data_IF_894641052508
#
_entry.id   IF_894641052508
#
_cell.length_a   1.000
_cell.length_b   1.000
_cell.length_c   1.000
_cell.angle_alpha   90.00
_cell.angle_beta   90.00
_cell.angle_gamma   90.00
#
_symmetry.space_group_name_H-M   'P 1'
#
loop_
_entity.id
_entity.type
_entity.pdbx_description
1 polymer ?
#
# COMPACT_ATOMS: atom_id res chain seq x y z
N UNK A 1 65.31 7.17 28.07
CA UNK A 1 64.77 6.07 27.60
C UNK A 1 63.26 5.76 28.59
N UNK A 2 63.14 6.10 29.75
CA UNK A 2 61.95 6.67 30.88
C UNK A 2 60.76 6.89 30.15
N UNK A 3 60.82 7.95 29.31
CA UNK A 3 59.72 9.13 28.45
C UNK A 3 59.45 8.17 27.60
N UNK A 4 60.18 7.41 26.89
CA UNK A 4 59.87 6.91 25.28
C UNK A 4 58.89 5.79 25.78
N UNK A 5 59.17 5.00 27.37
CA UNK A 5 58.14 3.80 27.27
C UNK A 5 57.28 4.04 28.10
N UNK A 6 56.77 5.30 28.70
CA UNK A 6 55.22 5.69 28.81
C UNK A 6 54.50 6.17 27.81
N UNK A 7 54.90 6.69 27.02
CA UNK A 7 54.56 7.12 25.77
C UNK A 7 54.09 6.11 24.93
N UNK A 8 54.90 5.28 24.36
CA UNK A 8 54.67 3.67 24.03
C UNK A 8 53.25 2.95 24.63
N UNK A 9 53.05 3.03 26.14
CA UNK A 9 52.17 2.45 26.45
C UNK A 9 51.16 3.18 27.22
N UNK A 10 50.85 4.28 26.89
CA UNK A 10 49.61 5.14 26.41
C UNK A 10 49.24 5.46 25.36
N UNK A 11 49.85 5.38 23.98
CA UNK A 11 49.67 5.01 22.48
C UNK A 11 48.99 3.56 22.63
N UNK A 12 49.74 2.35 23.39
CA UNK A 12 49.19 1.29 23.02
C UNK A 12 47.24 1.35 23.73
N UNK A 13 47.45 1.54 24.83
CA UNK A 13 46.15 1.69 25.88
C UNK A 13 45.16 2.76 25.04
N UNK A 14 45.24 3.76 24.48
CA UNK A 14 44.86 5.05 23.80
C UNK A 14 44.25 4.13 22.13
N UNK A 15 44.90 3.45 21.45
CA UNK A 15 44.72 2.85 20.67
C UNK A 15 43.76 1.59 21.02
N UNK A 16 43.77 0.98 21.87
CA UNK A 16 42.93 0.17 22.68
C UNK A 16 41.80 0.67 22.59
N UNK A 17 41.53 1.88 23.52
CA UNK A 17 40.37 2.08 23.85
C UNK A 17 39.32 2.90 22.60
N UNK A 18 40.42 3.33 21.82
CA UNK A 18 39.83 4.23 20.50
C UNK A 18 39.37 3.16 20.06
N UNK A 19 39.85 1.74 19.67
CA UNK A 19 39.27 0.69 19.20
C UNK A 19 38.06 0.32 19.65
N UNK A 20 37.98 -0.39 21.02
CA UNK A 20 37.31 -0.60 22.06
C UNK A 20 35.54 0.57 21.87
N UNK A 21 35.29 1.67 22.12
CA UNK A 21 35.13 2.46 21.78
C UNK A 21 34.04 2.60 20.06
N UNK A 22 34.92 2.36 19.42
CA UNK A 22 34.46 2.53 17.65
C UNK A 22 34.02 0.89 17.17
N UNK A 23 34.33 -0.07 18.07
CA UNK A 23 33.69 -0.91 18.16
C UNK A 23 32.47 -1.23 18.45
N UNK A 24 32.56 -0.67 19.72
CA UNK A 24 30.75 -0.54 19.95
C UNK A 24 30.18 0.76 19.52
N UNK A 25 30.50 1.55 18.97
CA UNK A 25 29.47 2.18 18.33
C UNK A 25 29.59 1.76 16.50
N UNK A 26 30.12 0.99 16.19
CA UNK A 26 29.57 0.17 14.92
C UNK A 26 28.50 -0.45 15.65
N UNK A 27 28.59 -1.50 16.41
CA UNK A 27 28.05 -2.59 16.94
C UNK A 27 26.20 -1.85 16.69
N UNK A 28 26.35 -0.85 17.07
CA UNK A 28 25.21 -0.06 17.93
C UNK A 28 24.18 0.88 17.08
N UNK A 29 24.95 1.51 15.91
CA UNK A 29 24.22 2.12 14.95
C UNK A 29 23.47 2.13 13.96
N UNK A 30 23.91 -0.11 13.64
CA UNK A 30 22.76 -0.43 12.51
C UNK A 30 22.12 -1.49 12.90
N UNK A 31 20.91 -1.48 12.47
CA UNK A 31 19.63 -2.23 12.34
C UNK A 31 19.18 -2.48 11.06
N UNK A 32 18.83 -4.03 10.82
CA UNK A 32 18.30 -4.62 9.81
C UNK A 32 16.64 -4.46 9.08
N UNK A 33 16.22 -4.06 8.60
CA UNK A 33 15.10 -3.43 8.04
C UNK A 33 13.96 -5.09 7.82
N UNK A 34 13.24 -5.21 8.82
CA UNK A 34 12.25 -6.60 8.14
C UNK A 34 12.00 -7.09 7.14
N UNK A 35 11.98 -8.30 6.86
CA UNK A 35 11.29 -8.51 5.36
C UNK A 35 9.22 -8.59 5.31
N UNK A 36 9.06 -9.30 6.47
CA UNK A 36 7.67 -9.03 6.60
C UNK A 36 6.90 -8.00 7.51
N UNK A 37 6.73 -6.57 7.04
CA UNK A 37 5.96 -5.65 7.68
C UNK A 37 4.55 -5.64 7.62
N UNK A 38 3.72 -5.82 8.34
CA UNK A 38 2.39 -5.87 8.02
C UNK A 38 1.91 -4.23 9.06
N UNK A 39 2.63 -3.85 9.82
CA UNK A 39 2.43 -2.23 10.64
C UNK A 39 3.75 -1.27 10.33
N UNK A 40 3.68 -1.05 9.07
CA UNK A 40 4.63 -0.41 8.62
C UNK A 40 5.31 0.76 10.23
N UNK A 41 4.20 1.33 10.23
CA UNK A 41 4.51 2.25 11.22
C UNK A 41 5.49 1.81 12.47
N UNK A 42 4.54 0.56 13.21
CA UNK A 42 4.97 0.14 14.58
C UNK A 42 6.25 -1.16 13.99
N UNK A 43 6.55 -1.69 12.94
CA UNK A 43 7.27 -2.43 12.88
C UNK A 43 9.23 -1.78 12.84
N UNK A 44 8.87 -0.58 11.89
CA UNK A 44 9.87 0.44 11.55
C UNK A 44 9.92 1.17 12.86
N UNK A 45 9.28 1.46 13.92
CA UNK A 45 9.50 1.78 15.15
C UNK A 45 10.16 1.30 15.83
N UNK A 46 9.88 -0.06 16.28
CA UNK A 46 10.26 -0.99 16.79
C UNK A 46 11.71 -0.97 16.49
N UNK A 47 12.27 -0.53 15.72
CA UNK A 47 13.63 -1.01 14.84
C UNK A 47 14.21 -0.01 14.99
N UNK A 48 13.61 0.87 15.58
CA UNK A 48 14.54 2.45 15.57
C UNK A 48 14.60 3.21 14.14
N UNK A 49 13.64 2.66 12.82
CA UNK A 49 13.60 3.76 11.82
C UNK A 49 12.23 4.20 12.03
N UNK A 50 12.49 5.55 10.87
CA UNK A 50 11.59 6.83 11.02
C UNK A 50 11.30 6.48 9.75
N UNK A 51 9.51 5.80 9.63
CA UNK A 51 8.69 5.68 8.36
C UNK A 51 8.39 7.19 7.85
N UNK A 52 8.56 7.17 6.45
CA UNK A 52 7.86 8.42 5.89
C UNK A 52 7.25 8.05 4.82
N UNK A 53 5.78 8.03 4.67
CA UNK A 53 4.74 7.46 4.04
C UNK A 53 4.74 8.43 2.47
N UNK A 54 4.42 7.70 1.11
CA UNK A 54 3.97 8.69 0.30
C UNK A 54 2.97 7.91 -0.51
N UNK A 55 2.16 8.71 -0.20
CA UNK A 55 0.51 8.19 -1.01
C UNK A 55 0.02 7.06 -0.01
N UNK A 56 -1.43 6.63 -0.36
CA UNK A 56 -2.42 5.65 0.59
C UNK A 56 -2.64 4.17 -0.28
N UNK A 57 -3.17 3.65 0.69
CA UNK A 57 -3.31 2.85 -0.33
C UNK A 57 -2.47 0.99 0.35
N UNK A 58 -1.85 0.24 -0.81
CA UNK A 58 -1.07 -0.96 -0.34
C UNK A 58 0.27 -0.41 -0.71
N UNK A 59 1.17 -1.21 -0.07
CA UNK A 59 2.67 -0.67 -0.32
C UNK A 59 3.51 -1.03 -1.47
N UNK A 60 4.23 -0.17 -2.70
CA UNK A 60 4.45 -0.50 -3.37
C UNK A 60 5.83 -1.17 -3.01
N UNK A 61 6.83 -0.19 -2.52
CA UNK A 61 7.97 -0.42 -2.65
C UNK A 61 8.47 0.89 -0.63
N UNK A 62 9.61 0.28 -0.84
CA UNK A 62 9.85 0.63 0.26
C UNK A 62 11.21 0.96 0.03
N UNK A 63 12.07 2.21 0.84
CA UNK A 63 13.57 2.29 0.32
C UNK A 63 13.56 2.88 1.51
N UNK A 64 14.84 2.10 2.22
CA UNK A 64 16.12 1.33 1.24
C UNK A 64 15.26 0.08 1.82
N UNK A 65 15.41 -1.46 0.22
CA UNK A 65 14.35 -2.24 0.70
C UNK A 65 14.20 -3.06 1.86
N UNK A 66 13.20 -3.91 2.22
CA UNK A 66 13.20 -4.62 3.07
C UNK A 66 14.97 -5.81 2.91
N UNK A 67 14.90 -6.70 4.40
CA UNK A 67 15.88 -7.27 4.83
C UNK A 67 17.05 -6.33 4.19
N UNK A 68 17.24 -5.38 3.87
CA UNK A 68 18.41 -4.50 3.81
C UNK A 68 19.00 -4.10 5.61
N UNK A 69 20.23 -3.85 5.71
CA UNK A 69 20.95 -3.36 6.88
C UNK A 69 21.18 -1.47 6.53
N UNK A 70 20.47 -0.67 7.80
CA UNK A 70 20.41 0.90 7.57
C UNK A 70 21.02 1.39 8.80
N UNK A 71 20.94 2.54 9.27
CA UNK A 71 21.26 3.10 10.16
C UNK A 71 20.39 3.57 11.15
N UNK A 72 20.42 2.93 12.11
CA UNK A 72 19.18 3.53 13.62
C UNK A 72 19.33 4.72 13.23
N UNK A 73 17.55 5.18 13.32
CA UNK A 73 17.59 6.51 13.43
C UNK A 73 17.03 7.11 11.89
N UNK A 74 17.33 6.18 10.61
CA UNK A 74 17.33 6.78 9.24
C UNK A 74 15.84 6.38 8.97
N UNK A 75 15.53 8.05 8.10
CA UNK A 75 13.99 7.76 7.41
C UNK A 75 13.95 6.06 6.97
N UNK A 76 13.06 5.68 5.98
CA UNK A 76 12.57 5.07 5.62
C UNK A 76 11.45 5.47 4.78
N UNK A 77 11.74 5.85 3.78
CA UNK A 77 10.73 5.80 2.58
C UNK A 77 9.94 4.75 1.75
N UNK A 78 8.35 5.03 2.00
CA UNK A 78 7.27 3.84 1.92
C UNK A 78 6.73 4.53 0.90
N UNK A 79 6.51 4.20 0.11
CA UNK A 79 5.66 4.19 -1.18
C UNK A 79 4.63 3.58 -1.79
N UNK A 80 3.25 4.13 -1.34
CA UNK A 80 2.02 3.54 -1.35
C UNK A 80 1.10 4.03 -2.52
N UNK A 81 0.33 3.08 -3.16
CA UNK A 81 -0.22 3.53 -4.42
C UNK A 81 -1.90 2.85 -3.86
N UNK A 82 -2.75 3.86 -3.99
CA UNK A 82 -4.02 3.85 -3.68
C UNK A 82 -4.68 3.19 -5.75
N UNK A 83 -5.32 1.91 -5.48
CA UNK A 83 -5.48 1.46 -7.01
C UNK A 83 -7.27 1.24 -7.08
N UNK A 84 -7.48 2.34 -5.92
CA UNK A 84 -8.78 2.29 -6.09
C UNK A 84 -9.22 3.73 -6.96
N UNK A 85 -10.44 3.37 -7.52
CA UNK A 85 -11.55 4.55 -8.65
C UNK A 85 -12.52 4.50 -7.99
N UNK A 86 -13.38 5.32 -8.38
CA UNK A 86 -15.02 5.90 -8.20
C UNK A 86 -15.65 5.02 -9.27
N UNK A 87 -16.37 4.29 -8.93
CA UNK A 87 -17.36 3.37 -9.88
C UNK A 87 -18.39 4.46 -10.94
N UNK A 88 -17.93 4.40 -12.15
CA UNK A 88 -19.10 5.52 -12.82
C UNK A 88 -20.42 5.44 -12.19
N UNK A 89 -21.16 6.72 -12.55
CA UNK A 89 -22.69 6.59 -12.68
C UNK A 89 -23.27 5.74 -13.74
N UNK A 90 -24.13 4.47 -13.86
CA UNK A 90 -24.80 3.96 -15.11
C UNK A 90 -26.01 3.84 -14.81
N UNK A 91 -26.52 4.50 -13.75
CA UNK A 91 -27.78 4.51 -14.24
C UNK A 91 -28.53 5.29 -14.93
N UNK A 92 -29.98 4.57 -15.44
CA UNK A 92 -30.19 4.62 -16.44
C UNK A 92 -29.89 4.58 -18.25
N UNK A 93 -28.53 3.60 -18.07
CA UNK A 93 -27.63 3.82 -19.22
C UNK A 93 -28.07 2.36 -19.30
N UNK A 94 -28.40 1.39 -20.87
CA UNK A 94 -28.54 0.56 -21.26
C UNK A 94 -27.51 -0.30 -20.72
N UNK A 95 -27.99 -1.58 -20.24
CA UNK A 95 -26.74 -2.49 -19.81
C UNK A 95 -25.73 -3.34 -19.96
N UNK A 96 -25.82 -3.46 -21.57
CA UNK A 96 -24.74 -3.78 -22.34
C UNK A 96 -23.60 -2.39 -22.24
N UNK A 97 -24.27 -1.53 -22.90
CA UNK A 97 -23.30 0.10 -23.02
C UNK A 97 -22.55 0.12 -21.69
N UNK A 98 -23.12 -0.19 -20.15
CA UNK A 98 -23.10 -0.04 -19.00
C UNK A 98 -21.59 -1.04 -18.93
N UNK A 99 -21.62 -2.32 -19.27
CA UNK A 99 -20.97 -3.54 -19.24
C UNK A 99 -19.67 -3.17 -20.11
N UNK A 100 -19.42 -2.83 -21.45
CA UNK A 100 -18.27 -2.03 -22.03
C UNK A 100 -17.41 -1.10 -20.97
N UNK A 101 -18.09 -0.16 -20.49
CA UNK A 101 -17.64 1.00 -19.64
C UNK A 101 -16.97 0.04 -18.70
N UNK A 102 -17.42 -1.19 -17.70
CA UNK A 102 -17.33 -1.20 -16.65
C UNK A 102 -16.02 -2.35 -17.26
N UNK A 103 -16.07 -2.87 -18.08
CA UNK A 103 -15.02 -3.89 -18.82
C UNK A 103 -13.25 -3.08 -18.92
N UNK A 104 -13.62 -1.72 -19.31
CA UNK A 104 -12.33 -0.77 -19.14
C UNK A 104 -11.69 -1.05 -18.01
N UNK A 105 -12.27 -0.77 -17.15
CA UNK A 105 -11.90 -0.75 -15.45
C UNK A 105 -11.47 -2.09 -14.46
N UNK A 106 -11.56 -2.95 -15.59
CA UNK A 106 -10.97 -4.78 -15.79
C UNK A 106 -12.19 -5.23 -14.22
N UNK A 107 -13.39 -4.92 -14.16
CA UNK A 107 -14.30 -5.24 -13.09
C UNK A 107 -15.07 -6.63 -13.16
N UNK A 108 -14.97 -7.36 -12.22
CA UNK A 108 -16.09 -8.72 -11.89
C UNK A 108 -17.29 -8.31 -12.38
N UNK A 109 -17.97 -8.18 -13.13
CA UNK A 109 -19.59 -7.67 -13.65
C UNK A 109 -20.84 -9.19 -13.16
N UNK A 110 -21.23 -9.15 -12.31
CA UNK A 110 -22.73 -10.09 -11.62
C UNK A 110 -23.82 -8.82 -12.52
N UNK A 111 -24.78 -9.59 -13.11
CA UNK A 111 -26.26 -9.42 -13.50
C UNK A 111 -27.00 -9.51 -12.87
N UNK A 112 -28.01 -8.92 -12.15
CA UNK A 112 -28.81 -9.80 -11.13
C UNK A 112 -30.08 -8.87 -12.14
N UNK A 113 -31.16 -9.48 -12.54
CA UNK A 113 -32.25 -8.92 -13.41
C UNK A 113 -33.38 -8.92 -12.15
N UNK A 114 -34.07 -7.36 -12.19
CA UNK A 114 -35.46 -7.41 -11.31
C UNK A 114 -36.63 -7.04 -12.38
N UNK A 115 -38.11 -6.78 -12.20
CA UNK A 115 -39.18 -6.84 -12.60
C UNK A 115 -39.00 -5.08 -12.10
N UNK A 116 -38.88 -4.20 -12.88
CA UNK A 116 -39.47 -2.46 -12.72
C UNK A 116 -40.24 -2.21 -13.41
N UNK A 117 -40.94 -1.13 -13.59
CA UNK A 117 -41.89 0.20 -14.05
C UNK A 117 -40.61 0.48 -15.23
N UNK A 118 -41.11 0.20 -16.27
CA UNK A 118 -40.05 1.20 -17.39
C UNK A 118 -39.96 0.94 -18.60
N UNK A 119 -38.72 0.90 -19.13
CA UNK A 119 -37.69 0.82 -20.39
C UNK A 119 -37.04 -0.47 -19.84
N UNK A 120 -37.44 -1.49 -20.32
CA UNK A 120 -36.74 -2.81 -20.63
C UNK A 120 -34.97 -2.65 -20.52
N UNK A 121 -34.16 -3.27 -19.87
CA UNK A 121 -32.94 -3.28 -20.04
C UNK A 121 -31.82 -2.19 -19.49
N UNK A 122 -32.47 -1.32 -18.90
CA UNK A 122 -31.36 -0.38 -18.11
C UNK A 122 -31.15 -0.53 -16.88
N UNK A 123 -29.96 0.22 -16.50
CA UNK A 123 -29.16 -0.37 -15.23
C UNK A 123 -30.14 0.23 -14.14
N UNK A 124 -30.21 -0.06 -13.04
CA UNK A 124 -31.63 0.42 -11.78
C UNK A 124 -30.29 0.72 -10.66
N UNK A 125 -29.34 -0.02 -10.14
CA UNK A 125 -28.22 0.08 -8.99
C UNK A 125 -27.53 -0.57 -9.47
N UNK A 126 -26.15 -0.04 -8.60
CA UNK A 126 -25.44 -1.22 -8.64
C UNK A 126 -24.45 -1.79 -6.83
N UNK A 127 -24.18 -2.30 -7.11
CA UNK A 127 -23.45 -2.81 -5.65
C UNK A 127 -21.73 -3.44 -5.81
N UNK A 128 -21.35 -2.16 -5.22
CA UNK A 128 -21.35 -0.66 -4.69
C UNK A 128 -21.75 -0.01 -5.39
N UNK A 129 -22.13 0.76 -4.62
CA UNK A 129 -23.30 1.94 -5.12
C UNK A 129 -22.33 3.10 -6.21
N UNK A 130 -22.90 3.25 -7.11
CA UNK A 130 -22.36 4.60 -7.87
C UNK A 130 -21.46 5.37 -7.38
N UNK A 131 -20.27 6.06 -7.28
CA UNK A 131 -19.00 7.06 -7.03
C UNK A 131 -18.30 6.29 -5.62
N UNK A 132 -19.09 5.12 -5.40
CA UNK A 132 -18.13 4.63 -4.26
C UNK A 132 -16.45 4.30 -5.14
N UNK A 133 -15.57 4.23 -4.01
CA UNK A 133 -14.26 3.88 -4.38
C UNK A 133 -14.17 2.36 -4.39
N UNK A 134 -13.82 1.69 -5.57
CA UNK A 134 -13.41 0.27 -5.63
C UNK A 134 -12.62 -0.05 -6.49
N UNK A 135 -11.65 -0.98 -6.00
CA UNK A 135 -10.33 -1.63 -6.85
C UNK A 135 -10.70 -2.37 -8.05
N UNK A 136 -9.70 -2.21 -8.55
CA UNK A 136 -9.36 -3.15 -9.95
C UNK A 136 -10.13 -4.86 -9.53
N UNK A 137 -10.45 -5.43 -10.43
CA UNK A 137 -10.86 -6.66 -10.11
C UNK A 137 -12.11 -7.00 -9.25
N UNK A 138 -12.63 -5.86 -8.68
CA UNK A 138 -13.52 -6.24 -7.96
C UNK A 138 -15.14 -6.43 -8.17
N UNK A 139 -15.58 -7.16 -7.36
CA UNK A 139 -16.63 -8.00 -7.80
C UNK A 139 -18.04 -6.77 -7.52
N UNK A 140 -18.45 -6.29 -8.92
CA UNK A 140 -19.47 -5.46 -8.79
C UNK A 140 -21.42 -6.18 -9.20
N UNK A 141 -22.33 -6.05 -8.36
CA UNK A 141 -23.63 -6.68 -9.08
C UNK A 141 -24.02 -5.42 -9.47
N UNK A 142 -25.01 -5.23 -10.86
CA UNK A 142 -25.61 -4.55 -11.47
C UNK A 142 -26.85 -5.05 -11.49
N UNK A 143 -28.34 -3.98 -10.98
CA UNK A 143 -29.35 -4.34 -10.64
C UNK A 143 -29.63 -3.95 -12.16
N UNK A 144 -30.34 -4.67 -13.04
CA UNK A 144 -30.99 -4.30 -14.65
C UNK A 144 -32.14 -5.01 -14.57
N UNK A 145 -32.99 -3.84 -15.27
CA UNK A 145 -34.69 -3.64 -15.27
C UNK A 145 -35.03 -5.16 -16.51
N UNK A 146 -35.53 -5.45 -15.99
CA UNK A 146 -36.37 -6.89 -16.73
C UNK A 146 -37.83 -6.64 -17.51
N UNK A 147 -37.80 -5.86 -17.33
CA UNK A 147 -39.45 -5.39 -17.98
C UNK A 147 -40.27 -6.28 -17.20
N UNK A 148 -41.35 -5.29 -16.53
CA UNK A 148 -42.60 -6.01 -16.54
C UNK A 148 -43.20 -6.51 -18.11
N UNK A 149 -43.62 -7.73 -17.95
CA UNK A 149 -44.59 -8.74 -19.18
C UNK A 149 -45.76 -7.66 -18.91
N UNK A 150 -45.77 -7.11 -19.77
CA UNK A 150 -47.25 -5.73 -19.50
C UNK A 150 -46.50 -4.60 -20.36
N UNK A 151 -45.18 -4.26 -20.27
CA UNK A 151 -45.37 -2.80 -21.40
C UNK A 151 -45.35 -3.31 -22.79
N UNK A 152 -46.63 -2.19 -22.92
CA UNK A 152 -47.27 -2.02 -24.60
C UNK A 152 -46.56 -2.18 -25.56
N UNK A 153 -46.93 -2.95 -26.33
CA UNK A 153 -46.48 -2.85 -27.95
C UNK A 153 -46.73 -1.58 -28.51
#
# INVERSE_FOLDING_TARGET
>A
MRYLLVFAIGMYFGGLFFLGVNYYFQRTNFVRIPEDIKNIRNDLKKVGLIPETFGSGNVVSIVPNPGSITKKGRTVNVIMRNDKFSLPNLYGIFYLDGLEILKVYNLNVEIVKIKFPGPDGRILASFPSFGTMVNEGEKVKILVDSGEFGGIK
#
